data_IF_203479672603
#
_entry.id   IF_203479672603
#
_cell.length_a   1.000
_cell.length_b   1.000
_cell.length_c   1.000
_cell.angle_alpha   90.00
_cell.angle_beta   90.00
_cell.angle_gamma   90.00
#
_symmetry.space_group_name_H-M   'P 1'
#
loop_
_entity.id
_entity.type
_entity.pdbx_description
1 polymer ?
#
# COMPACT_ATOMS: atom_id res chain seq x y z
N UNK A 1 -3.29 -4.38 -19.93
CA UNK A 1 -2.04 -3.60 -20.59
C UNK A 1 -0.86 -4.85 -20.30
N UNK A 2 0.06 -4.39 -20.91
CA UNK A 2 1.37 -4.90 -20.89
C UNK A 2 2.24 -4.25 -20.45
N UNK A 3 2.55 -4.06 -19.04
CA UNK A 3 3.49 -3.36 -18.31
C UNK A 3 4.89 -3.06 -19.04
N UNK A 4 5.12 -2.38 -19.49
CA UNK A 4 6.36 -2.17 -20.05
C UNK A 4 7.66 -2.24 -19.21
N UNK A 5 8.68 -2.78 -19.17
CA UNK A 5 9.79 -2.75 -18.42
C UNK A 5 10.71 -1.11 -17.91
N UNK A 6 10.26 -0.30 -18.48
CA UNK A 6 10.51 1.12 -18.34
C UNK A 6 9.76 1.46 -17.07
N UNK A 7 8.51 1.68 -17.18
CA UNK A 7 7.52 1.31 -16.02
C UNK A 7 8.44 0.93 -14.40
N UNK A 8 8.73 0.28 -14.81
CA UNK A 8 9.22 -0.95 -13.59
C UNK A 8 10.61 -0.42 -12.93
N UNK A 9 11.31 0.66 -13.57
CA UNK A 9 12.35 1.52 -12.88
C UNK A 9 11.97 2.32 -12.05
N UNK A 10 13.12 2.41 -10.74
CA UNK A 10 12.63 3.82 -9.87
C UNK A 10 12.74 4.82 -10.38
N UNK A 11 11.77 5.50 -10.23
CA UNK A 11 11.46 7.09 -10.71
C UNK A 11 12.67 7.90 -10.59
N UNK A 12 12.74 8.76 -11.39
CA UNK A 12 14.01 9.91 -11.55
C UNK A 12 14.25 10.69 -10.45
N UNK A 13 13.09 10.99 -9.83
CA UNK A 13 13.01 11.60 -8.48
C UNK A 13 12.97 10.91 -6.80
N UNK A 14 12.88 9.57 -7.27
CA UNK A 14 12.92 8.25 -6.18
C UNK A 14 14.19 8.77 -5.13
N UNK A 15 13.96 9.22 -3.55
CA UNK A 15 14.64 9.53 -2.72
C UNK A 15 15.06 8.19 -1.93
N UNK A 16 16.17 7.54 -2.69
CA UNK A 16 16.83 5.86 -1.98
C UNK A 16 17.80 5.93 -1.18
N UNK A 17 17.73 5.61 0.09
CA UNK A 17 18.78 5.39 1.25
C UNK A 17 19.68 5.05 0.89
N UNK A 18 20.76 5.43 0.77
CA UNK A 18 22.30 4.45 1.04
C UNK A 18 22.59 3.09 1.98
N UNK A 19 22.50 2.32 1.29
CA UNK A 19 22.38 0.86 1.98
C UNK A 19 21.14 0.14 1.78
N UNK A 20 19.96 0.57 0.45
CA UNK A 20 18.81 -0.17 0.04
C UNK A 20 19.62 -1.30 -0.92
N UNK A 21 18.99 -2.19 -0.34
CA UNK A 21 19.18 -3.70 -1.32
C UNK A 21 18.38 -3.86 -2.65
N UNK A 22 19.06 -3.61 -3.68
CA UNK A 22 18.03 -4.36 -5.18
C UNK A 22 16.80 -5.18 -4.69
N UNK A 23 15.87 -4.67 -5.17
CA UNK A 23 14.71 -5.72 -4.68
C UNK A 23 14.21 -6.16 -6.20
N UNK A 24 15.27 -6.29 -6.98
CA UNK A 24 14.65 -7.78 -8.19
C UNK A 24 15.44 -9.12 -7.84
N UNK A 25 14.39 -9.42 -7.98
CA UNK A 25 14.90 -10.99 -7.56
C UNK A 25 16.15 -11.36 -7.90
N UNK A 26 17.67 -12.06 -7.26
CA UNK A 26 18.71 -12.61 -7.70
C UNK A 26 19.78 -11.25 -7.91
N UNK A 27 19.29 -10.08 -7.47
CA UNK A 27 20.65 -9.48 -7.55
C UNK A 27 21.09 -9.03 -6.75
N UNK A 28 20.64 -8.83 -5.43
CA UNK A 28 21.25 -8.11 -3.84
C UNK A 28 22.12 -6.94 -4.03
N UNK A 29 22.61 -6.28 -4.93
CA UNK A 29 23.45 -4.79 -4.68
C UNK A 29 22.70 -4.27 -3.77
N UNK A 30 23.64 -3.54 -3.54
CA UNK A 30 23.08 -1.97 -2.39
C UNK A 30 23.44 -0.78 -3.42
N UNK A 31 22.25 -0.22 -2.69
CA UNK A 31 22.45 1.33 -3.47
C UNK A 31 23.66 2.16 -2.68
N UNK A 32 24.54 2.66 -3.49
CA UNK A 32 25.44 3.35 -2.90
C UNK A 32 25.65 5.22 -2.90
N UNK A 33 25.21 5.28 -4.45
CA UNK A 33 25.09 6.64 -5.06
C UNK A 33 23.80 6.66 -5.87
N UNK A 34 23.85 7.63 -7.20
CA UNK A 34 23.13 7.53 -8.51
C UNK A 34 23.55 6.49 -9.23
N UNK A 35 25.09 6.70 -9.41
CA UNK A 35 25.50 5.58 -10.62
C UNK A 35 25.01 3.82 -10.24
N UNK A 36 24.58 3.96 -8.77
CA UNK A 36 23.95 2.83 -8.22
C UNK A 36 22.96 2.00 -9.23
N UNK A 37 22.28 3.53 -9.76
CA UNK A 37 20.95 3.27 -10.54
C UNK A 37 21.58 2.41 -12.07
N UNK A 38 22.51 3.30 -12.85
CA UNK A 38 23.03 2.88 -14.07
C UNK A 38 23.41 1.77 -14.04
N UNK A 39 24.05 1.01 -13.20
CA UNK A 39 24.67 -0.18 -13.13
C UNK A 39 24.15 -1.39 -13.88
N UNK A 40 24.08 -2.50 -14.73
CA UNK A 40 23.49 -3.26 -15.40
C UNK A 40 22.73 -4.26 -13.58
N UNK A 41 21.78 -4.60 -13.65
CA UNK A 41 20.88 -5.60 -12.75
C UNK A 41 21.09 -6.58 -13.53
N UNK A 42 20.92 -7.65 -13.03
CA UNK A 42 21.05 -9.21 -13.85
C UNK A 42 19.85 -9.82 -12.49
N UNK A 43 18.60 -10.12 -12.82
CA UNK A 43 17.38 -10.33 -11.76
C UNK A 43 16.75 -11.40 -12.71
N UNK A 44 15.70 -12.32 -11.46
CA UNK A 44 14.73 -13.38 -12.31
C UNK A 44 13.57 -12.28 -12.66
N UNK A 45 13.09 -12.40 -13.78
CA UNK A 45 11.73 -11.51 -13.51
C UNK A 45 10.25 -12.61 -13.44
N UNK A 46 10.80 -14.01 -13.42
CA UNK A 46 9.85 -15.00 -12.85
C UNK A 46 9.92 -15.18 -11.30
N UNK A 47 9.10 -15.92 -10.97
CA UNK A 47 8.53 -16.74 -9.27
C UNK A 47 9.48 -18.16 -9.14
N UNK A 48 9.75 -17.79 -7.64
CA UNK A 48 10.35 -19.14 -7.63
C UNK A 48 9.26 -20.12 -7.66
N UNK A 49 9.84 -21.39 -8.21
CA UNK A 49 9.09 -22.69 -8.88
C UNK A 49 9.74 -23.85 -8.05
N UNK A 50 9.17 -24.29 -7.08
CA UNK A 50 9.31 -25.35 -6.27
C UNK A 50 8.05 -26.63 -6.65
N UNK A 51 9.20 -27.81 -7.26
CA UNK A 51 8.50 -28.84 -7.76
C UNK A 51 9.41 -29.91 -8.04
N UNK A 52 8.46 -31.32 -7.01
CA UNK A 52 9.09 -32.67 -7.04
C UNK A 52 10.86 -32.44 -6.60
N UNK A 53 10.81 -31.48 -5.70
CA UNK A 53 12.05 -31.53 -4.81
C UNK A 53 13.01 -30.91 -5.38
N UNK A 54 12.58 -30.33 -7.15
CA UNK A 54 13.36 -29.35 -7.99
C UNK A 54 13.62 -27.49 -7.21
N UNK A 55 13.85 -27.18 -7.04
CA UNK A 55 13.92 -25.44 -7.18
C UNK A 55 14.53 -24.80 -7.92
N UNK A 56 13.87 -23.66 -8.54
CA UNK A 56 14.25 -22.72 -9.92
C UNK A 56 13.67 -21.68 -10.30
N UNK A 57 13.04 -21.10 -11.00
CA UNK A 57 12.77 -19.73 -11.27
C UNK A 57 11.34 -19.88 -12.57
N UNK A 58 10.41 -20.06 -12.93
CA UNK A 58 9.83 -19.53 -14.00
C UNK A 58 10.49 -19.14 -15.30
N UNK A 59 11.05 -18.05 -15.21
CA UNK A 59 11.77 -17.41 -15.90
C UNK A 59 12.92 -18.02 -16.77
N UNK A 60 13.46 -18.92 -16.09
CA UNK A 60 15.02 -19.80 -16.56
C UNK A 60 14.85 -21.32 -16.27
N UNK A 61 15.82 -22.18 -17.47
CA UNK A 61 15.09 -23.11 -16.88
C UNK A 61 16.22 -24.19 -15.33
N UNK A 62 17.03 -23.67 -15.11
CA UNK A 62 18.30 -23.73 -14.45
C UNK A 62 17.27 -24.20 -13.12
N UNK A 63 17.45 -25.35 -12.77
CA UNK A 63 17.34 -25.85 -11.37
C UNK A 63 18.15 -26.65 -10.49
N UNK A 64 17.63 -26.37 -9.13
CA UNK A 64 18.88 -27.25 -7.96
C UNK A 64 17.74 -28.23 -7.23
N UNK A 65 18.44 -28.99 -6.69
CA UNK A 65 18.06 -29.95 -5.90
C UNK A 65 17.76 -28.96 -4.13
N UNK A 66 19.07 -28.38 -3.89
CA UNK A 66 19.47 -28.03 -2.75
C UNK A 66 19.18 -26.38 -2.70
N UNK A 67 18.46 -26.05 -1.50
CA UNK A 67 18.29 -24.65 -1.20
C UNK A 67 19.47 -23.55 -1.18
N UNK A 68 20.36 -23.76 -0.96
CA UNK A 68 21.48 -22.53 -0.98
C UNK A 68 21.83 -22.47 -2.25
N UNK A 69 21.81 -23.67 -3.31
CA UNK A 69 22.13 -23.40 -4.34
C UNK A 69 21.02 -22.60 -4.89
N UNK A 70 20.16 -22.57 -4.99
CA UNK A 70 18.73 -21.77 -5.09
C UNK A 70 18.91 -20.38 -5.08
N UNK A 71 19.26 -19.58 -3.92
CA UNK A 71 19.64 -18.54 -3.34
C UNK A 71 21.13 -18.01 -4.50
N UNK A 72 22.01 -18.95 -4.63
CA UNK A 72 22.74 -18.94 -5.65
C UNK A 72 22.61 -18.91 -7.23
N UNK A 73 21.35 -18.89 -7.19
CA UNK A 73 20.85 -18.68 -9.20
C UNK A 73 21.14 -17.55 -9.74
N UNK A 74 22.28 -16.87 -10.26
CA UNK A 74 21.51 -15.59 -11.19
C UNK A 74 20.72 -15.53 -11.92
N UNK A 75 20.56 -14.33 -11.90
CA UNK A 75 19.44 -13.77 -12.49
C UNK A 75 19.57 -14.14 -14.42
N UNK A 76 18.35 -14.05 -14.82
CA UNK A 76 18.68 -14.62 -16.22
C UNK A 76 18.11 -13.72 -17.46
N UNK A 77 17.54 -12.39 -16.95
CA UNK A 77 18.04 -11.27 -17.33
C UNK A 77 18.33 -9.69 -16.68
N UNK A 78 18.64 -9.00 -17.73
CA UNK A 78 19.56 -7.69 -17.46
C UNK A 78 18.34 -6.59 -17.66
N UNK A 79 18.50 -5.47 -16.87
CA UNK A 79 18.01 -4.41 -16.99
C UNK A 79 17.84 -3.23 -15.62
N UNK A 80 17.88 -2.42 -15.17
CA UNK A 80 18.34 -1.67 -14.41
C UNK A 80 17.40 -2.05 -13.11
N UNK A 81 18.58 -1.55 -11.86
CA UNK A 81 18.17 -1.69 -10.56
C UNK A 81 16.77 -1.24 -10.28
N UNK A 82 16.22 -1.88 -9.42
CA UNK A 82 15.03 -0.89 -8.72
C UNK A 82 14.87 -1.10 -7.23
N UNK A 83 15.52 -0.54 -6.60
CA UNK A 83 15.63 -0.09 -5.17
C UNK A 83 14.57 0.37 -4.26
N UNK A 84 13.25 0.67 -4.97
CA UNK A 84 12.16 1.50 -4.70
C UNK A 84 10.86 0.52 -5.09
N UNK A 85 10.11 0.57 -3.93
CA UNK A 85 8.72 -0.38 -4.78
C UNK A 85 8.03 0.25 -5.77
N UNK A 86 7.49 -0.21 -6.46
CA UNK A 86 6.16 0.42 -7.46
C UNK A 86 5.20 0.67 -6.70
N UNK A 87 5.07 2.50 -6.10
CA UNK A 87 4.87 2.74 -5.15
C UNK A 87 5.65 2.49 -3.27
N UNK A 88 6.36 2.86 -3.00
CA UNK A 88 6.95 2.88 -1.79
C UNK A 88 6.18 4.61 -1.06
N UNK A 89 4.84 3.92 -1.48
CA UNK A 89 4.21 5.34 -0.74
C UNK A 89 2.52 3.92 -0.51
N UNK A 90 2.67 2.77 -0.59
CA UNK A 90 1.67 1.84 -0.51
C UNK A 90 1.60 0.81 0.86
N UNK A 91 1.58 1.74 1.90
CA UNK A 91 1.41 1.06 3.09
C UNK A 91 0.63 0.09 2.78
N UNK A 92 1.17 -1.02 3.03
CA UNK A 92 -0.08 -2.71 3.09
C UNK A 92 -1.57 -1.74 3.46
N UNK A 93 -2.22 -1.99 2.30
CA UNK A 93 -3.57 -1.88 2.36
C UNK A 93 -4.44 -2.89 3.46
N UNK A 94 -5.24 -2.47 4.58
CA UNK A 94 -5.84 -3.62 5.44
C UNK A 94 -7.05 -3.26 5.15
N UNK A 95 -8.29 -4.43 5.72
CA UNK A 95 -9.73 -3.98 5.98
C UNK A 95 -9.81 -3.66 6.98
N UNK A 96 -10.35 -2.77 7.76
CA UNK A 96 -11.03 -2.54 8.92
C UNK A 96 -12.25 -2.38 8.75
N UNK A 97 -12.85 -3.21 10.10
CA UNK A 97 -14.89 -3.58 10.37
C UNK A 97 -15.49 -1.99 10.38
N UNK A 98 -15.87 -1.41 10.18
CA UNK A 98 -16.80 -0.67 10.29
C UNK A 98 -18.32 -0.77 10.27
N UNK A 99 -18.84 -0.26 10.91
CA UNK A 99 -20.30 0.47 11.35
C UNK A 99 -20.59 1.64 11.79
N UNK A 100 -22.12 1.83 11.35
CA UNK A 100 -22.52 3.27 11.04
C UNK A 100 -24.30 2.75 11.77
N UNK A 101 -24.61 4.36 12.60
CA UNK A 101 -26.12 4.37 12.63
C UNK A 101 -26.19 5.69 12.46
N UNK A 102 -27.47 6.27 12.49
CA UNK A 102 -28.01 7.42 12.72
C UNK A 102 -28.65 7.85 13.86
N UNK A 103 -28.89 9.60 14.03
CA UNK A 103 -29.68 10.23 14.41
C UNK A 103 -30.93 10.59 13.80
N UNK A 104 -31.60 11.57 14.54
CA UNK A 104 -32.15 12.25 13.52
C UNK A 104 -31.30 13.81 12.57
N UNK A 105 -30.41 14.00 13.77
CA UNK A 105 -29.27 15.50 12.80
C UNK A 105 -27.72 15.04 12.22
N UNK A 106 -27.66 13.19 12.69
CA UNK A 106 -26.26 13.23 12.43
C UNK A 106 -26.44 11.68 11.78
N UNK A 107 -25.01 11.38 11.08
CA UNK A 107 -24.63 9.76 10.94
C UNK A 107 -23.56 9.62 11.82
N UNK A 108 -23.50 8.73 12.34
CA UNK A 108 -22.09 8.27 13.39
C UNK A 108 -21.43 6.66 12.72
N UNK A 109 -20.36 7.02 12.29
CA UNK A 109 -19.48 6.18 11.56
C UNK A 109 -18.37 5.89 12.55
N UNK A 110 -18.51 4.38 13.11
CA UNK A 110 -17.65 3.83 13.93
C UNK A 110 -16.19 2.92 12.69
N UNK A 111 -15.36 3.09 12.73
CA UNK A 111 -13.96 2.62 11.96
C UNK A 111 -12.87 1.58 12.89
N UNK A 112 -12.96 0.55 13.18
CA UNK A 112 -12.35 -0.51 14.28
C UNK A 112 -11.54 -0.01 13.84
N UNK A 113 -10.08 0.99 14.51
CA UNK A 113 -8.71 0.53 13.94
C UNK A 113 -8.20 0.39 15.17
N UNK A 114 -7.04 -0.12 15.72
CA UNK A 114 -6.17 -0.03 16.71
C UNK A 114 -4.97 0.40 16.19
N UNK A 115 -3.79 0.85 17.20
CA UNK A 115 -2.79 1.32 16.91
C UNK A 115 -2.61 2.69 15.59
N UNK A 116 -3.41 3.12 15.63
CA UNK A 116 -3.66 4.40 14.84
C UNK A 116 -2.33 5.48 15.05
N UNK A 117 -1.86 5.83 13.73
CA UNK A 117 -0.94 6.98 14.02
C UNK A 117 -1.82 8.16 13.48
N UNK A 118 -2.26 8.95 14.65
CA UNK A 118 -2.86 10.05 14.92
C UNK A 118 -2.27 11.39 13.63
N UNK A 119 -1.02 11.10 13.67
CA UNK A 119 -0.86 12.64 12.87
C UNK A 119 -0.60 11.91 11.99
N UNK A 120 -0.76 11.12 11.31
CA UNK A 120 -0.93 10.92 9.86
C UNK A 120 -2.14 10.57 9.07
N UNK A 121 -2.91 9.83 10.04
CA UNK A 121 -4.90 9.54 10.06
C UNK A 121 -5.05 10.97 9.46
N UNK A 122 -6.05 10.98 8.07
CA UNK A 122 -6.60 12.05 7.43
C UNK A 122 -7.85 11.56 7.51
N UNK A 123 -8.90 12.43 7.30
CA UNK A 123 -10.49 12.70 7.66
C UNK A 123 -10.73 13.99 6.84
N UNK A 124 -11.54 13.82 5.66
CA UNK A 124 -12.34 14.23 4.86
C UNK A 124 -13.67 15.11 4.67
N UNK A 125 -13.88 15.95 5.23
CA UNK A 125 -15.69 15.88 5.03
C UNK A 125 -15.81 16.74 3.68
N UNK A 126 -16.66 16.12 2.71
CA UNK A 126 -17.41 17.44 1.44
C UNK A 126 -18.47 16.97 1.89
N UNK A 127 -19.53 17.99 0.76
CA UNK A 127 -20.77 17.81 1.10
C UNK A 127 -21.66 16.50 0.95
N UNK A 128 -21.01 15.52 -0.18
CA UNK A 128 -21.60 14.13 -0.27
C UNK A 128 -20.51 13.41 -0.65
N UNK A 129 -19.52 13.36 -0.10
CA UNK A 129 -18.33 12.33 0.09
C UNK A 129 -18.03 12.68 1.42
N UNK A 130 -17.37 11.19 1.93
CA UNK A 130 -16.50 11.02 2.97
C UNK A 130 -15.29 10.44 2.44
N UNK A 131 -13.94 11.04 2.66
CA UNK A 131 -12.32 10.07 2.49
C UNK A 131 -12.04 10.26 3.86
N UNK A 132 -11.27 8.58 4.04
CA UNK A 132 -10.94 8.51 5.45
C UNK A 132 -10.01 8.01 5.18
N UNK A 133 -8.37 8.32 5.21
CA UNK A 133 -7.10 7.77 5.28
C UNK A 133 -6.55 7.19 6.60
N UNK A 134 -6.83 5.83 7.01
CA UNK A 134 -6.11 5.65 8.31
C UNK A 134 -4.66 5.24 8.32
N UNK A 135 -3.73 5.74 8.75
CA UNK A 135 -2.75 5.14 8.86
C UNK A 135 -2.26 4.39 9.82
N UNK A 136 -1.33 3.41 10.54
CA UNK A 136 -1.02 2.14 11.27
C UNK A 136 -0.15 2.78 11.93
N UNK A 137 0.68 2.82 13.05
CA UNK A 137 1.92 2.79 13.77
C UNK A 137 2.79 1.39 12.79
N UNK A 138 2.38 0.49 12.44
CA UNK A 138 3.54 -0.29 11.76
C UNK A 138 3.50 -0.42 10.40
N UNK A 139 3.11 0.93 9.83
CA UNK A 139 3.24 1.68 8.35
C UNK A 139 1.92 0.97 7.89
N UNK A 140 1.17 0.44 8.06
CA UNK A 140 0.12 0.01 7.50
C UNK A 140 -1.12 0.75 6.95
N UNK A 141 -2.22 0.89 6.30
CA UNK A 141 -3.29 1.70 5.68
C UNK A 141 -4.71 1.06 5.86
N UNK A 142 -5.33 1.93 5.86
CA UNK A 142 -7.29 1.31 5.70
C UNK A 142 -7.32 2.62 4.70
N UNK A 143 -8.15 2.28 4.01
CA UNK A 143 -8.80 3.45 3.12
C UNK A 143 -10.20 3.39 2.83
N UNK A 144 -11.09 4.64 3.41
CA UNK A 144 -12.61 4.21 3.27
C UNK A 144 -13.05 5.55 2.71
N UNK A 145 -13.10 5.49 1.26
CA UNK A 145 -13.78 6.66 1.07
C UNK A 145 -15.18 6.09 0.10
N UNK A 146 -16.38 6.53 0.27
CA UNK A 146 -17.70 6.29 0.24
C UNK A 146 -18.29 7.92 -0.17
N UNK A 147 -19.05 7.43 -1.47
CA UNK A 147 -20.38 8.76 -1.49
C UNK A 147 -21.11 8.53 -0.45
N UNK A 148 -21.67 9.72 -0.18
CA UNK A 148 -23.09 9.58 0.78
C UNK A 148 -24.30 10.00 0.23
N UNK A 149 -25.32 8.93 1.41
CA UNK A 149 -26.48 8.94 0.36
C UNK A 149 -27.26 10.34 0.49
N UNK A 150 -26.73 11.27 1.57
CA UNK A 150 -27.61 12.43 1.34
C UNK A 150 -26.49 13.59 2.03
N UNK A 151 -26.89 15.00 1.59
CA UNK A 151 -25.34 15.85 2.02
C UNK A 151 -25.63 16.07 3.42
N UNK A 152 -24.26 16.58 3.82
CA UNK A 152 -23.96 17.05 4.98
C UNK A 152 -23.54 18.10 4.90
N UNK A 153 -23.14 18.91 6.08
CA UNK A 153 -22.61 19.72 6.50
C UNK A 153 -21.07 19.99 7.18
N UNK A 154 -20.18 19.68 6.19
CA UNK A 154 -18.86 19.24 6.55
C UNK A 154 -18.20 20.27 7.98
N UNK A 155 -18.32 21.48 7.77
CA UNK A 155 -17.90 22.70 9.00
C UNK A 155 -18.66 22.16 10.18
N UNK A 156 -19.66 21.43 10.27
CA UNK A 156 -20.64 20.90 11.70
C UNK A 156 -19.75 19.49 11.48
N UNK A 157 -19.45 18.72 10.98
CA UNK A 157 -19.09 17.38 11.22
C UNK A 157 -17.43 17.51 11.43
N UNK A 158 -17.41 16.45 12.48
CA UNK A 158 -16.51 16.21 13.50
C UNK A 158 -15.58 14.36 13.27
N UNK A 159 -14.70 14.48 13.69
CA UNK A 159 -13.92 13.17 14.21
C UNK A 159 -13.39 13.21 15.22
N UNK A 160 -12.76 11.89 15.94
CA UNK A 160 -12.24 11.64 17.16
C UNK A 160 -11.66 10.15 17.15
N UNK A 161 -10.14 10.10 17.42
CA UNK A 161 -8.99 9.32 16.92
C UNK A 161 -9.29 8.89 18.51
N UNK A 162 -9.77 7.39 18.39
CA UNK A 162 -9.45 6.66 19.86
C UNK A 162 -8.76 5.98 19.88
N UNK A 163 -8.71 4.90 21.23
CA UNK A 163 -7.32 3.82 21.24
C UNK A 163 -8.34 2.54 20.49
N UNK A 164 -9.24 2.60 19.92
CA UNK A 164 -10.03 1.34 19.94
C UNK A 164 -10.55 1.68 18.16
N UNK A 165 -10.85 2.62 17.91
CA UNK A 165 -11.91 2.84 16.91
C UNK A 165 -11.06 4.82 16.73
N UNK A 166 -11.91 4.77 14.88
CA UNK A 166 -11.94 6.36 14.56
C UNK A 166 -13.28 6.36 14.11
N UNK A 167 -13.85 7.02 15.40
CA UNK A 167 -15.45 7.90 15.21
C UNK A 167 -15.32 8.96 14.51
N UNK A 168 -16.73 8.83 13.52
CA UNK A 168 -16.62 10.39 13.08
C UNK A 168 -18.14 10.61 12.86
N UNK A 169 -18.49 11.79 13.26
CA UNK A 169 -19.81 12.14 12.94
C UNK A 169 -20.26 13.61 12.14
N UNK A 170 -20.59 12.93 11.23
CA UNK A 170 -21.32 13.70 10.00
C UNK A 170 -22.49 14.49 10.23
N UNK A 171 -22.84 15.93 10.27
CA UNK A 171 -23.60 16.41 10.00
C UNK A 171 -24.79 16.87 9.34
N UNK A 172 -25.97 16.07 9.41
CA UNK A 172 -26.59 16.51 7.94
C UNK A 172 -26.89 17.37 7.50
N UNK A 173 -26.80 17.68 6.48
CA UNK A 173 -27.81 19.14 6.04
C UNK A 173 -29.53 19.08 5.80
N UNK A 174 -29.81 17.79 5.69
CA UNK A 174 -31.15 17.62 5.64
C UNK A 174 -31.75 16.61 6.39
N UNK A 175 -33.18 16.92 7.21
CA UNK A 175 -33.31 15.83 8.40
C UNK A 175 -33.51 14.06 7.80
N UNK A 176 -33.32 14.36 6.92
CA UNK A 176 -33.45 12.69 5.88
C UNK A 176 -33.17 11.73 6.40
N UNK A 177 -33.87 10.55 6.93
CA UNK A 177 -32.91 8.93 7.14
C UNK A 177 -32.33 8.46 6.10
N UNK A 178 -31.52 8.15 6.23
CA UNK A 178 -30.08 7.41 5.38
C UNK A 178 -30.81 5.63 5.06
N UNK A 179 -30.83 5.32 3.91
CA UNK A 179 -31.00 4.25 4.03
C UNK A 179 -29.78 3.51 3.63
N UNK A 180 -28.64 3.79 3.26
CA UNK A 180 -27.21 3.51 3.47
C UNK A 180 -26.04 4.53 3.70
N UNK A 181 -24.81 4.26 4.37
CA UNK A 181 -23.69 4.66 3.99
C UNK A 181 -23.71 5.95 2.65
#
# INVERSE_FOLDING_TARGET
>A
PKVREEDLNDPADAVIAPGTVCRRRGCGKKYVDASSREEECIFHPGEPLFHEGSKGWTCCSRKVLEFEEFLKIQGCKKGKHRFTDEGDNQNEVVKCRHDWYQTQTSVIISIFAKKVDKEKTTVKFETERLLVDVVFQDGKVFQFHTDLSQPIIPEQSKYEILSTKVEINLKKANGISWPTI
#
